data_IF_302025047593
#
_entry.id   IF_302025047593
#
_cell.length_a   1.000
_cell.length_b   1.000
_cell.length_c   1.000
_cell.angle_alpha   90.00
_cell.angle_beta   90.00
_cell.angle_gamma   90.00
#
_symmetry.space_group_name_H-M   'P 1'
#
loop_
_entity.id
_entity.type
_entity.pdbx_description
1 polymer ?
2 non-polymer ?
#
# COMPACT_ATOMS: atom_id res chain seq x y z
N UNK A 1 4.39 14.75 15.29
CA UNK A 1 4.28 13.29 15.19
C UNK A 1 5.10 12.85 14.00
N UNK A 2 5.29 11.56 13.84
CA UNK A 2 5.98 11.04 12.71
C UNK A 2 5.11 11.18 11.48
N UNK A 3 5.70 11.43 10.35
CA UNK A 3 4.96 11.65 9.14
C UNK A 3 4.47 10.31 8.61
N UNK A 4 3.19 10.05 8.75
CA UNK A 4 2.61 8.82 8.29
C UNK A 4 1.98 9.04 6.94
N UNK A 5 1.84 7.99 6.20
CA UNK A 5 1.20 8.08 4.93
C UNK A 5 -0.28 8.19 5.12
N UNK A 6 -0.91 8.95 4.29
CA UNK A 6 -2.31 9.10 4.36
C UNK A 6 -2.94 8.12 3.41
N UNK A 7 -4.23 8.18 3.25
CA UNK A 7 -4.87 7.30 2.33
C UNK A 7 -4.68 7.77 0.90
N UNK A 8 -4.39 9.05 0.73
CA UNK A 8 -4.10 9.59 -0.58
C UNK A 8 -2.75 9.09 -1.04
N UNK A 9 -1.78 9.08 -0.13
CA UNK A 9 -0.42 8.57 -0.43
C UNK A 9 -0.52 7.12 -0.84
N UNK A 10 -1.22 6.35 -0.02
CA UNK A 10 -1.42 4.93 -0.23
C UNK A 10 -2.14 4.68 -1.55
N UNK A 11 -3.24 5.40 -1.76
CA UNK A 11 -4.06 5.27 -2.95
C UNK A 11 -3.27 5.56 -4.20
N UNK A 12 -2.42 6.58 -4.18
CA UNK A 12 -1.64 6.93 -5.37
C UNK A 12 -0.77 5.79 -5.83
N UNK A 13 -0.05 5.18 -4.92
CA UNK A 13 0.80 4.06 -5.25
C UNK A 13 -0.07 2.88 -5.70
N UNK A 14 -1.18 2.71 -5.00
CA UNK A 14 -2.15 1.65 -5.22
C UNK A 14 -2.73 1.70 -6.64
N UNK A 15 -3.27 2.86 -7.02
CA UNK A 15 -3.93 3.07 -8.33
C UNK A 15 -3.00 2.72 -9.48
N UNK A 16 -1.80 3.23 -9.40
CA UNK A 16 -0.85 3.10 -10.47
C UNK A 16 -0.40 1.66 -10.73
N UNK A 17 -0.31 0.85 -9.71
CA UNK A 17 0.11 -0.55 -9.91
C UNK A 17 -1.11 -1.44 -10.16
N UNK A 18 -2.27 -0.92 -9.82
CA UNK A 18 -3.55 -1.66 -9.87
C UNK A 18 -3.90 -2.17 -11.25
N UNK A 19 -3.37 -1.55 -12.25
CA UNK A 19 -3.67 -1.92 -13.58
C UNK A 19 -2.58 -1.55 -14.50
N UNK A 20 -2.95 -1.14 -15.66
CA UNK A 20 -2.04 -0.78 -16.72
C UNK A 20 -1.51 0.65 -16.49
N UNK A 21 -0.57 0.79 -15.54
CA UNK A 21 0.02 2.07 -15.17
C UNK A 21 -1.09 3.11 -14.87
N UNK A 22 -1.64 3.00 -13.67
CA UNK A 22 -2.83 3.76 -13.20
C UNK A 22 -4.04 3.08 -13.78
N UNK A 23 -4.56 2.13 -13.02
CA UNK A 23 -5.62 1.29 -13.55
C UNK A 23 -6.90 1.26 -12.74
N UNK A 24 -6.79 1.33 -11.44
CA UNK A 24 -7.97 1.24 -10.58
C UNK A 24 -7.89 2.40 -9.59
N UNK A 25 -8.79 3.35 -9.74
CA UNK A 25 -8.80 4.62 -8.96
C UNK A 25 -8.97 4.45 -7.44
N UNK A 26 -9.77 3.49 -7.01
CA UNK A 26 -10.03 3.24 -5.57
C UNK A 26 -10.59 4.46 -4.82
N UNK A 27 -11.29 5.31 -5.53
CA UNK A 27 -11.88 6.47 -4.92
C UNK A 27 -13.13 6.06 -4.13
N UNK A 28 -12.94 5.88 -2.85
CA UNK A 28 -13.99 5.47 -1.96
C UNK A 28 -13.35 4.88 -0.74
N UNK A 29 -14.00 3.93 -0.12
CA UNK A 29 -13.44 3.29 1.05
C UNK A 29 -12.67 2.08 0.63
N UNK A 30 -11.48 2.32 0.14
CA UNK A 30 -10.66 1.27 -0.43
C UNK A 30 -10.00 0.44 0.63
N UNK A 31 -9.94 0.95 1.84
CA UNK A 31 -9.30 0.23 2.94
C UNK A 31 -10.16 -0.95 3.35
N UNK A 32 -11.45 -0.80 3.11
CA UNK A 32 -12.43 -1.80 3.49
C UNK A 32 -12.65 -2.78 2.33
N UNK A 33 -12.04 -2.47 1.22
CA UNK A 33 -12.11 -3.32 0.05
C UNK A 33 -10.85 -4.14 -0.01
N UNK A 34 -10.99 -5.42 0.00
CA UNK A 34 -9.86 -6.30 0.00
C UNK A 34 -9.24 -6.32 -1.39
N UNK A 35 -7.96 -6.62 -1.47
CA UNK A 35 -7.24 -6.64 -2.73
C UNK A 35 -7.83 -7.64 -3.73
N UNK A 36 -8.30 -8.75 -3.22
CA UNK A 36 -8.93 -9.75 -4.07
C UNK A 36 -10.20 -9.19 -4.74
N UNK A 37 -10.92 -8.35 -4.00
CA UNK A 37 -12.18 -7.77 -4.47
C UNK A 37 -11.95 -6.59 -5.39
N UNK A 38 -10.72 -6.08 -5.46
CA UNK A 38 -10.43 -4.93 -6.33
C UNK A 38 -9.56 -5.34 -7.50
N UNK A 39 -9.61 -6.62 -7.84
CA UNK A 39 -8.83 -7.16 -8.95
C UNK A 39 -7.36 -6.88 -8.78
N UNK A 40 -6.85 -7.16 -7.61
CA UNK A 40 -5.48 -6.89 -7.34
C UNK A 40 -4.73 -8.16 -7.26
N UNK A 41 -3.62 -8.17 -7.89
CA UNK A 41 -2.69 -9.25 -7.80
C UNK A 41 -1.62 -8.82 -6.82
N UNK A 42 -1.06 -9.75 -6.11
CA UNK A 42 -0.08 -9.43 -5.13
C UNK A 42 1.25 -8.94 -5.72
N UNK A 43 1.47 -9.19 -7.02
CA UNK A 43 2.66 -8.67 -7.69
C UNK A 43 2.54 -7.13 -7.74
N UNK A 44 1.36 -6.65 -8.13
CA UNK A 44 1.04 -5.23 -8.14
C UNK A 44 1.14 -4.67 -6.73
N UNK A 45 0.73 -5.48 -5.77
CA UNK A 45 0.79 -5.12 -4.37
C UNK A 45 2.24 -4.92 -3.92
N UNK A 46 3.11 -5.85 -4.33
CA UNK A 46 4.55 -5.75 -4.04
C UNK A 46 5.12 -4.49 -4.64
N UNK A 47 4.77 -4.25 -5.88
CA UNK A 47 5.24 -3.11 -6.66
C UNK A 47 4.81 -1.79 -5.95
N UNK A 48 3.54 -1.74 -5.53
CA UNK A 48 3.01 -0.63 -4.75
C UNK A 48 3.82 -0.44 -3.43
N UNK A 49 3.90 -1.50 -2.63
CA UNK A 49 4.56 -1.46 -1.33
C UNK A 49 6.03 -1.03 -1.44
N UNK A 50 6.77 -1.61 -2.38
CA UNK A 50 8.19 -1.33 -2.56
C UNK A 50 8.45 0.13 -2.88
N UNK A 51 7.51 0.75 -3.58
CA UNK A 51 7.62 2.14 -3.96
C UNK A 51 7.56 3.00 -2.72
N UNK A 52 6.59 2.71 -1.86
CA UNK A 52 6.40 3.45 -0.62
C UNK A 52 7.55 3.19 0.34
N UNK A 53 7.97 1.92 0.40
CA UNK A 53 9.05 1.48 1.20
C UNK A 53 10.33 2.23 0.88
N UNK A 54 10.68 2.25 -0.37
CA UNK A 54 11.90 2.88 -0.84
C UNK A 54 11.83 4.41 -0.78
N UNK A 55 10.63 4.94 -0.88
CA UNK A 55 10.47 6.38 -0.88
C UNK A 55 10.49 6.96 0.53
N UNK A 56 9.88 6.28 1.49
CA UNK A 56 9.76 6.85 2.82
C UNK A 56 10.69 6.23 3.85
N UNK A 57 11.16 5.03 3.59
CA UNK A 57 12.10 4.41 4.47
C UNK A 57 11.48 3.38 5.40
N UNK A 58 10.81 2.39 4.83
CA UNK A 58 10.23 1.31 5.63
C UNK A 58 10.67 -0.05 5.05
N UNK A 59 10.32 -1.13 5.70
CA UNK A 59 10.66 -2.46 5.22
C UNK A 59 9.51 -3.45 5.47
N UNK A 60 8.89 -3.88 4.41
CA UNK A 60 7.80 -4.83 4.45
C UNK A 60 8.18 -6.06 3.60
N UNK A 61 8.59 -7.16 4.28
CA UNK A 61 9.04 -8.42 3.64
C UNK A 61 8.01 -9.02 2.69
N UNK A 62 8.49 -9.80 1.71
CA UNK A 62 7.66 -10.43 0.66
C UNK A 62 6.48 -11.20 1.26
N UNK A 63 6.79 -12.03 2.25
CA UNK A 63 5.77 -12.83 2.98
C UNK A 63 4.74 -11.96 3.65
N UNK A 64 5.14 -10.80 4.10
CA UNK A 64 4.25 -9.89 4.82
C UNK A 64 3.45 -9.04 3.82
N UNK A 65 4.13 -8.54 2.81
CA UNK A 65 3.51 -7.71 1.78
C UNK A 65 2.46 -8.50 1.02
N UNK A 66 2.79 -9.70 0.63
CA UNK A 66 1.81 -10.54 -0.07
C UNK A 66 0.92 -11.28 0.90
N UNK A 67 0.61 -10.63 2.00
CA UNK A 67 -0.19 -11.20 3.07
C UNK A 67 -1.13 -10.11 3.62
N UNK A 68 -1.01 -8.90 3.11
CA UNK A 68 -1.89 -7.82 3.50
C UNK A 68 -3.09 -7.81 2.57
N UNK A 69 -4.09 -8.56 2.96
CA UNK A 69 -5.30 -8.78 2.16
C UNK A 69 -6.12 -7.50 2.03
N UNK A 70 -6.03 -6.64 3.01
CA UNK A 70 -6.73 -5.38 2.99
C UNK A 70 -5.71 -4.21 3.00
N UNK A 71 -5.99 -3.12 2.25
CA UNK A 71 -5.09 -1.96 2.15
C UNK A 71 -4.83 -1.28 3.49
N UNK A 72 -5.76 -1.43 4.43
CA UNK A 72 -5.58 -0.84 5.75
C UNK A 72 -4.42 -1.52 6.48
N UNK A 73 -4.13 -2.76 6.12
CA UNK A 73 -3.03 -3.50 6.71
C UNK A 73 -1.70 -2.99 6.18
N UNK A 74 -1.69 -2.60 4.92
CA UNK A 74 -0.48 -2.08 4.27
C UNK A 74 -0.12 -0.76 4.96
N UNK A 75 -1.13 0.08 5.16
CA UNK A 75 -0.92 1.35 5.84
C UNK A 75 -0.63 1.13 7.32
N UNK A 76 -1.17 0.06 7.88
CA UNK A 76 -0.93 -0.30 9.29
C UNK A 76 0.53 -0.62 9.49
N UNK A 77 1.06 -1.41 8.57
CA UNK A 77 2.46 -1.78 8.57
C UNK A 77 3.31 -0.54 8.45
N UNK A 78 3.02 0.28 7.45
CA UNK A 78 3.78 1.49 7.24
C UNK A 78 3.60 2.48 8.39
N UNK A 79 2.44 2.47 9.01
CA UNK A 79 2.18 3.28 10.21
C UNK A 79 3.14 2.89 11.30
N UNK A 80 3.22 1.60 11.57
CA UNK A 80 4.06 1.10 12.63
C UNK A 80 5.53 1.27 12.30
N UNK A 81 5.85 1.31 11.04
CA UNK A 81 7.20 1.44 10.59
C UNK A 81 7.64 2.91 10.62
N UNK A 82 6.85 3.78 10.01
CA UNK A 82 7.18 5.22 9.91
C UNK A 82 7.11 5.94 11.24
N UNK A 83 6.19 5.53 12.09
CA UNK A 83 6.02 6.19 13.38
C UNK A 83 7.16 5.84 14.32
N UNK A 84 7.80 4.73 14.04
CA UNK A 84 8.87 4.23 14.84
C UNK A 84 10.21 4.45 14.12
N UNK A 85 10.17 5.28 13.12
CA UNK A 85 11.36 5.64 12.38
C UNK A 85 11.66 7.09 12.65
N UNK A 86 12.90 7.45 12.63
CA UNK A 86 13.27 8.82 12.81
C UNK A 86 14.05 9.25 11.60
#
# INVERSE_FOLDING_TARGET
MATLLTTDDLRRALVESAGETDGTDLSGDFLDLRFEDIGYDSLALMETAARLESRYGVSIPDDVAGRVDTPRELLDLINGALAEAA
#
